data_IF_541167968248
#
_entry.id   IF_541167968248
#
_cell.length_a   1.000
_cell.length_b   1.000
_cell.length_c   1.000
_cell.angle_alpha   90.00
_cell.angle_beta   90.00
_cell.angle_gamma   90.00
#
_symmetry.space_group_name_H-M   'P 1'
#
loop_
_entity.id
_entity.type
_entity.pdbx_description
1 polymer ?
#
# COMPACT_ATOMS: atom_id res chain seq x y z
N UNK A 1 -50.21 -14.65 51.27
CA UNK A 1 -50.62 -15.43 50.09
C UNK A 1 -49.87 -14.76 48.91
N UNK A 2 -49.41 -15.26 48.47
CA UNK A 2 -47.79 -14.88 47.54
C UNK A 2 -48.70 -14.76 45.73
N UNK A 3 -48.46 -14.14 45.11
CA UNK A 3 -49.18 -13.77 43.94
C UNK A 3 -48.32 -14.56 42.90
N UNK A 4 -49.18 -14.82 41.87
CA UNK A 4 -49.07 -16.13 40.79
C UNK A 4 -47.88 -15.30 39.82
N UNK A 5 -47.22 -15.44 39.51
CA UNK A 5 -46.39 -15.27 37.81
C UNK A 5 -46.40 -16.00 37.12
N UNK A 6 -47.09 -15.73 35.65
CA UNK A 6 -47.10 -16.03 34.49
C UNK A 6 -45.60 -16.50 33.89
N UNK A 7 -45.65 -17.92 33.59
CA UNK A 7 -44.75 -18.43 32.91
C UNK A 7 -44.62 -18.37 31.41
N UNK A 8 -43.89 -17.38 30.98
CA UNK A 8 -43.04 -17.09 29.81
C UNK A 8 -42.00 -17.95 29.19
N UNK A 9 -42.27 -18.90 28.66
CA UNK A 9 -41.06 -19.85 28.66
C UNK A 9 -39.91 -19.16 27.81
N UNK A 10 -38.87 -18.64 28.73
CA UNK A 10 -37.97 -17.75 27.50
C UNK A 10 -37.21 -19.13 26.77
N UNK A 11 -37.62 -18.52 25.21
CA UNK A 11 -36.59 -18.98 24.26
C UNK A 11 -35.35 -18.84 23.87
N UNK A 12 -34.46 -20.02 24.40
CA UNK A 12 -33.07 -20.14 24.53
C UNK A 12 -32.50 -18.93 23.38
N UNK A 13 -31.78 -18.35 23.30
CA UNK A 13 -30.98 -17.75 22.39
C UNK A 13 -30.13 -18.50 20.98
N UNK A 14 -30.89 -18.12 20.25
CA UNK A 14 -29.93 -19.19 19.25
C UNK A 14 -28.69 -19.15 18.88
N UNK A 15 -28.01 -20.30 19.47
CA UNK A 15 -26.62 -20.60 19.22
C UNK A 15 -25.99 -19.67 17.47
N UNK A 16 -25.13 -19.19 18.60
CA UNK A 16 -25.03 -18.22 17.28
C UNK A 16 -23.80 -18.85 16.33
N UNK A 17 -24.28 -18.91 14.82
CA UNK A 17 -23.25 -19.61 14.03
C UNK A 17 -21.81 -19.32 14.30
N UNK A 18 -20.79 -20.03 14.47
CA UNK A 18 -19.73 -19.69 15.09
C UNK A 18 -19.25 -19.51 13.38
N UNK A 19 -18.43 -18.29 13.19
CA UNK A 19 -17.70 -18.20 12.03
C UNK A 19 -17.27 -19.33 11.56
N UNK A 20 -17.39 -19.77 9.49
CA UNK A 20 -16.56 -20.19 9.28
C UNK A 20 -15.44 -20.72 8.65
N UNK A 21 -14.55 -18.94 9.50
CA UNK A 21 -13.34 -18.59 9.91
C UNK A 21 -13.29 -19.42 11.39
N UNK A 22 -13.58 -20.62 11.65
CA UNK A 22 -13.58 -21.35 12.60
C UNK A 22 -12.31 -21.69 13.06
N UNK A 23 -11.44 -20.60 14.14
CA UNK A 23 -10.17 -20.26 14.26
C UNK A 23 -8.96 -21.46 14.40
N UNK A 24 -9.07 -21.86 13.17
CA UNK A 24 -7.88 -22.69 12.70
C UNK A 24 -6.57 -23.05 13.81
N UNK A 25 -6.13 -23.83 14.74
CA UNK A 25 -5.32 -24.19 15.73
C UNK A 25 -4.27 -23.51 15.37
N UNK A 26 -3.06 -22.74 15.40
CA UNK A 26 -2.02 -22.01 15.53
C UNK A 26 -1.29 -22.96 14.80
N UNK A 27 -0.68 -24.35 15.45
CA UNK A 27 0.36 -24.91 14.61
C UNK A 27 -0.42 -25.54 13.37
N UNK A 28 -1.93 -26.10 13.05
CA UNK A 28 -2.14 -25.86 11.73
C UNK A 28 -1.91 -24.99 10.74
N UNK A 29 -2.21 -23.73 10.85
CA UNK A 29 -2.08 -22.83 10.28
C UNK A 29 0.04 -22.54 9.80
N UNK A 30 0.22 -22.71 10.74
CA UNK A 30 2.09 -22.87 10.93
C UNK A 30 2.21 -23.91 9.62
N UNK A 31 1.54 -25.11 10.31
CA UNK A 31 1.88 -26.62 9.30
C UNK A 31 1.53 -26.56 8.10
N UNK A 32 0.62 -25.41 7.45
CA UNK A 32 0.51 -25.11 5.75
C UNK A 32 1.14 -24.49 5.50
N UNK A 33 2.10 -23.66 6.14
CA UNK A 33 2.78 -22.97 5.03
C UNK A 33 3.69 -23.05 3.90
N UNK A 34 4.75 -24.72 4.49
CA UNK A 34 5.23 -25.38 3.27
C UNK A 34 4.57 -25.81 2.57
N UNK A 35 3.30 -26.13 2.57
CA UNK A 35 2.33 -27.11 1.63
C UNK A 35 1.96 -26.36 0.81
N UNK A 36 1.53 -24.91 1.20
CA UNK A 36 0.78 -23.61 0.63
C UNK A 36 1.69 -22.99 -0.39
N UNK A 37 3.03 -22.63 -0.20
CA UNK A 37 4.13 -22.38 -0.95
C UNK A 37 4.39 -23.25 -2.09
N UNK A 38 4.92 -24.46 -1.87
CA UNK A 38 4.74 -25.49 -2.94
C UNK A 38 3.85 -25.94 -3.68
N UNK A 39 2.23 -25.73 -3.36
CA UNK A 39 1.20 -25.57 -4.34
C UNK A 39 1.23 -24.32 -5.23
N UNK A 40 1.42 -22.99 -5.11
CA UNK A 40 1.83 -21.87 -5.35
C UNK A 40 2.92 -21.96 -6.65
N UNK A 41 3.98 -22.65 -5.60
CA UNK A 41 5.03 -22.76 -6.85
C UNK A 41 4.85 -23.81 -7.58
N UNK A 42 4.05 -24.53 -7.61
CA UNK A 42 3.86 -25.52 -9.08
C UNK A 42 2.76 -24.95 -9.78
N UNK A 43 2.16 -23.84 -9.25
CA UNK A 43 1.22 -23.40 -10.59
C UNK A 43 2.09 -21.76 -11.20
N UNK A 44 2.93 -21.56 -10.72
CA UNK A 44 3.97 -20.60 -10.97
C UNK A 44 4.89 -20.55 -11.94
N UNK A 45 5.20 -22.29 -11.61
CA UNK A 45 6.49 -22.82 -12.62
C UNK A 45 5.77 -23.07 -14.17
N UNK A 46 4.16 -23.46 -14.37
CA UNK A 46 3.48 -23.65 -15.43
C UNK A 46 3.23 -22.43 -16.19
N UNK A 47 3.28 -21.22 -15.55
CA UNK A 47 3.72 -19.68 -16.42
C UNK A 47 1.56 -19.74 -16.09
N UNK A 48 1.53 -17.78 -17.00
CA UNK A 48 0.47 -17.82 -17.35
C UNK A 48 0.72 -16.72 -18.65
N UNK A 49 0.77 -17.92 -19.46
CA UNK A 49 1.33 -17.06 -21.15
C UNK A 49 0.07 -16.11 -21.52
N UNK A 50 -1.18 -16.36 -20.82
CA UNK A 50 -2.35 -15.20 -21.09
C UNK A 50 -2.16 -13.86 -20.66
N UNK A 51 -1.18 -13.36 -19.71
CA UNK A 51 -0.98 -12.24 -18.86
C UNK A 51 -0.30 -11.98 -19.25
N UNK A 52 1.19 -11.65 -19.96
CA UNK A 52 2.54 -11.34 -20.02
C UNK A 52 3.14 -11.51 -18.65
N UNK A 53 2.85 -12.37 -17.82
CA UNK A 53 3.76 -13.07 -17.00
C UNK A 53 4.25 -14.04 -17.14
N UNK A 54 5.59 -14.36 -16.88
CA UNK A 54 6.59 -14.98 -17.25
C UNK A 54 6.77 -16.21 -16.17
N UNK A 55 7.21 -17.57 -16.52
CA UNK A 55 7.31 -18.69 -15.70
C UNK A 55 7.63 -18.07 -14.42
N UNK A 56 7.79 -18.85 -13.22
CA UNK A 56 8.69 -18.33 -12.19
C UNK A 56 10.00 -19.66 -12.62
N UNK A 57 11.43 -19.18 -12.51
CA UNK A 57 12.34 -19.52 -12.27
C UNK A 57 12.97 -20.98 -11.28
N UNK A 58 12.89 -22.15 -11.87
CA UNK A 58 13.20 -23.26 -11.13
C UNK A 58 14.55 -22.92 -10.21
N UNK A 59 14.67 -22.20 -9.32
CA UNK A 59 15.28 -21.58 -8.54
C UNK A 59 14.97 -21.59 -6.96
N UNK A 60 15.75 -22.59 -6.37
CA UNK A 60 15.42 -23.05 -4.71
C UNK A 60 15.34 -21.53 -3.89
N UNK A 61 15.95 -20.49 -4.26
CA UNK A 61 16.23 -19.24 -3.40
C UNK A 61 14.86 -18.76 -3.37
N UNK A 62 14.04 -18.72 -5.24
CA UNK A 62 12.68 -18.13 -5.33
C UNK A 62 12.08 -18.99 -4.66
N UNK A 63 12.04 -19.59 -4.66
CA UNK A 63 11.19 -21.03 -4.32
C UNK A 63 11.10 -20.89 -2.36
N UNK A 64 12.09 -20.46 -1.79
CA UNK A 64 12.01 -20.01 0.02
C UNK A 64 11.72 -18.79 -0.12
N UNK A 65 11.92 -18.00 -1.17
CA UNK A 65 11.21 -16.50 -0.59
C UNK A 65 9.59 -16.80 -1.01
N UNK A 66 9.20 -17.75 -1.58
CA UNK A 66 6.99 -17.31 -1.58
C UNK A 66 7.10 -18.39 0.11
N UNK A 67 7.94 -19.11 0.29
CA UNK A 67 7.55 -19.71 2.11
C UNK A 67 7.59 -18.40 2.66
N UNK A 68 8.53 -17.80 2.75
CA UNK A 68 8.83 -16.47 3.76
C UNK A 68 7.54 -15.59 3.34
N UNK A 69 7.10 -14.97 2.42
CA UNK A 69 5.74 -14.49 2.21
C UNK A 69 4.45 -15.23 2.81
N UNK A 70 4.56 -16.55 2.71
CA UNK A 70 3.60 -17.61 3.20
C UNK A 70 3.74 -17.52 4.98
N UNK A 71 4.83 -17.89 5.31
CA UNK A 71 4.89 -17.30 6.79
C UNK A 71 4.55 -15.54 7.31
N UNK A 72 5.24 -15.14 6.42
CA UNK A 72 4.43 -13.42 7.25
C UNK A 72 3.02 -13.14 6.46
N UNK A 73 2.01 -13.87 5.74
CA UNK A 73 0.92 -13.69 5.93
C UNK A 73 0.22 -14.86 6.70
N UNK A 74 0.74 -15.77 7.09
CA UNK A 74 0.28 -16.57 8.45
C UNK A 74 0.67 -16.43 10.01
N UNK A 75 1.68 -15.62 9.81
CA UNK A 75 2.09 -14.97 11.25
C UNK A 75 1.04 -13.05 11.65
N UNK A 76 1.29 -13.03 10.63
CA UNK A 76 -0.25 -11.74 10.46
C UNK A 76 -1.40 -12.14 11.19
N UNK A 77 -2.15 -12.80 10.33
CA UNK A 77 -3.35 -14.02 10.71
C UNK A 77 -3.17 -13.94 12.20
N UNK A 78 -2.15 -14.81 12.49
CA UNK A 78 -2.59 -15.19 13.68
C UNK A 78 -2.44 -14.18 14.86
N UNK A 79 -2.24 -12.84 14.61
CA UNK A 79 -1.88 -11.76 15.25
C UNK A 79 -2.92 -10.86 15.19
N UNK A 80 -3.81 -10.96 14.30
CA UNK A 80 -4.75 -10.26 13.55
C UNK A 80 -5.83 -10.97 14.14
N UNK A 81 -6.54 -12.29 14.26
CA UNK A 81 -7.51 -13.08 14.22
C UNK A 81 -8.62 -12.94 15.26
N UNK A 82 -8.08 -12.16 16.60
CA UNK A 82 -8.36 -12.02 17.34
C UNK A 82 -9.37 -10.72 17.84
N UNK A 83 -8.77 -10.32 16.35
CA UNK A 83 -9.97 -8.55 16.31
C UNK A 83 -10.41 -8.92 14.97
N UNK A 84 -10.12 -9.36 14.66
CA UNK A 84 -10.95 -9.50 12.96
C UNK A 84 -12.89 -9.90 12.97
N UNK A 85 -12.95 -10.85 14.06
CA UNK A 85 -14.17 -11.31 13.84
C UNK A 85 -15.22 -10.29 14.46
N UNK A 86 -14.44 -9.50 15.47
CA UNK A 86 -15.22 -8.34 16.44
C UNK A 86 -15.86 -7.45 15.34
N UNK A 87 -14.92 -7.28 14.25
CA UNK A 87 -15.30 -5.57 13.50
C UNK A 87 -16.13 -5.88 11.66
N UNK A 88 -16.12 -7.18 11.27
CA UNK A 88 -16.88 -7.52 10.02
C UNK A 88 -17.70 -6.89 9.67
N UNK A 89 -19.49 -6.82 10.94
CA UNK A 89 -20.49 -6.57 10.36
C UNK A 89 -20.17 -4.96 10.17
N UNK A 90 -19.90 -4.45 11.37
CA UNK A 90 -20.00 -2.70 11.69
C UNK A 90 -19.26 -2.30 10.68
N UNK A 91 -17.95 -3.12 9.89
CA UNK A 91 -17.69 -2.37 8.37
C UNK A 91 -18.31 -2.24 7.11
N UNK A 92 -19.17 -3.29 7.03
CA UNK A 92 -19.98 -3.12 5.61
C UNK A 92 -21.30 -2.30 5.85
N UNK A 93 -21.48 -2.00 6.86
CA UNK A 93 -22.23 -0.86 7.23
C UNK A 93 -21.79 0.33 6.87
N UNK A 94 -20.95 0.59 7.60
CA UNK A 94 -19.84 1.90 7.39
C UNK A 94 -19.79 2.28 6.36
N UNK A 95 -18.98 0.82 5.45
CA UNK A 95 -19.03 1.19 3.75
C UNK A 95 -20.02 1.77 3.02
N UNK A 96 -21.16 0.78 3.26
CA UNK A 96 -22.45 1.38 2.29
C UNK A 96 -22.69 2.64 2.84
N UNK A 97 -22.74 3.40 4.46
CA UNK A 97 -22.88 4.38 4.80
C UNK A 97 -21.49 5.58 3.91
N UNK A 98 -20.60 5.20 3.66
CA UNK A 98 -19.50 6.16 3.32
C UNK A 98 -20.03 6.11 1.37
N UNK A 99 -19.68 5.27 1.48
CA UNK A 99 -20.40 4.96 -0.16
C UNK A 99 -21.86 6.17 -0.84
N UNK A 100 -23.03 6.04 0.05
CA UNK A 100 -23.88 6.75 0.03
C UNK A 100 -23.72 7.99 -0.15
N UNK A 101 -22.49 8.19 1.04
CA UNK A 101 -21.82 9.97 1.50
C UNK A 101 -21.42 10.42 0.25
N UNK A 102 -20.41 9.35 -0.41
CA UNK A 102 -19.73 10.08 -1.24
C UNK A 102 -20.16 10.29 -2.75
N UNK A 103 -21.59 9.27 -2.69
CA UNK A 103 -22.24 9.38 -4.28
C UNK A 103 -23.16 10.70 -4.09
N UNK A 104 -23.97 11.31 -2.87
CA UNK A 104 -24.44 12.51 -2.73
C UNK A 104 -23.79 13.33 -2.96
N UNK A 105 -22.09 12.96 -3.33
CA UNK A 105 -21.56 14.49 -3.14
C UNK A 105 -20.61 14.73 -4.33
N UNK A 106 -20.82 13.87 -5.15
CA UNK A 106 -20.41 13.32 -6.87
C UNK A 106 -19.08 12.90 -6.64
N UNK A 107 -18.79 12.18 -5.74
CA UNK A 107 -17.20 11.59 -6.06
C UNK A 107 -17.63 10.56 -6.52
N UNK A 108 -18.27 9.51 -6.63
CA UNK A 108 -18.34 8.65 -7.58
C UNK A 108 -18.43 8.99 -9.40
N UNK A 109 -18.98 9.98 -9.61
CA UNK A 109 -19.47 10.91 -11.30
C UNK A 109 -17.74 11.13 -11.53
N UNK A 110 -17.07 12.07 -10.22
CA UNK A 110 -15.67 12.65 -10.50
C UNK A 110 -15.20 12.05 -9.03
N UNK A 111 -14.27 10.90 -9.26
CA UNK A 111 -13.44 10.43 -8.39
C UNK A 111 -12.38 11.80 -8.43
N UNK A 112 -12.11 11.97 -9.22
CA UNK A 112 -10.55 13.44 -9.44
C UNK A 112 -11.15 14.59 -7.94
N UNK A 113 -12.32 14.32 -7.36
CA UNK A 113 -12.48 15.38 -6.15
C UNK A 113 -11.81 14.62 -4.89
N UNK A 114 -11.61 13.59 -4.80
CA UNK A 114 -11.10 12.84 -3.86
C UNK A 114 -9.48 13.42 -4.21
N UNK A 115 -9.02 13.92 -5.20
CA UNK A 115 -7.41 14.26 -5.16
C UNK A 115 -7.22 15.37 -5.20
N UNK A 116 -8.26 16.25 -4.54
CA UNK A 116 -7.42 18.16 -4.94
C UNK A 116 -5.89 18.08 -5.42
N UNK A 117 -5.50 19.22 -5.88
CA UNK A 117 -3.66 19.56 -6.05
C UNK A 117 -3.66 20.39 -4.39
N UNK A 118 -2.96 19.74 -3.83
CA UNK A 118 -2.89 20.76 -2.61
C UNK A 118 -1.48 22.03 -2.87
N UNK A 119 -1.34 22.86 -2.18
CA UNK A 119 -0.57 23.91 -1.90
C UNK A 119 0.91 23.20 -1.73
N UNK A 120 1.60 23.84 -1.55
CA UNK A 120 2.99 23.48 -0.89
C UNK A 120 2.92 24.16 0.46
N UNK A 121 3.48 23.28 1.51
CA UNK A 121 3.00 23.26 2.86
C UNK A 121 3.71 24.80 3.33
N UNK A 122 3.41 25.51 4.00
CA UNK A 122 3.54 27.19 4.23
C UNK A 122 4.55 26.92 5.42
N UNK A 123 4.69 25.83 6.54
CA UNK A 123 5.08 26.27 7.80
C UNK A 123 6.06 24.69 7.70
N UNK A 124 7.11 24.56 7.65
CA UNK A 124 7.67 23.33 7.45
C UNK A 124 9.01 23.47 8.54
N UNK A 125 9.08 21.87 9.26
CA UNK A 125 9.95 21.98 10.25
C UNK A 125 10.98 21.27 9.83
N UNK A 126 12.44 21.47 9.62
CA UNK A 126 13.82 20.89 9.80
C UNK A 126 14.53 20.17 10.84
N UNK A 127 14.43 19.44 10.72
CA UNK A 127 15.40 18.52 11.84
C UNK A 127 16.64 18.10 11.71
N UNK A 128 17.99 17.93 11.92
CA UNK A 128 19.08 17.15 11.24
C UNK A 128 19.01 16.28 12.88
N UNK A 129 19.02 14.67 12.10
CA UNK A 129 18.67 13.77 13.32
C UNK A 129 19.86 12.12 12.43
N UNK A 130 20.36 11.52 13.80
CA UNK A 130 21.32 10.67 13.50
C UNK A 130 20.33 9.05 14.24
N UNK A 131 19.98 8.19 13.61
CA UNK A 131 19.50 6.98 14.11
C UNK A 131 19.44 5.51 13.75
N UNK A 132 20.46 5.04 14.55
CA UNK A 132 21.01 3.64 13.84
C UNK A 132 22.18 3.83 12.70
N UNK A 133 22.69 4.63 13.07
CA UNK A 133 23.97 5.00 12.19
C UNK A 133 23.76 6.06 10.50
N UNK A 134 22.07 6.44 10.78
CA UNK A 134 22.08 7.04 9.50
C UNK A 134 21.92 8.28 9.92
N UNK A 135 22.47 9.45 8.85
CA UNK A 135 22.22 10.85 9.59
C UNK A 135 21.54 10.97 8.25
N UNK A 136 20.24 11.80 8.48
CA UNK A 136 19.56 12.39 7.83
C UNK A 136 18.69 13.61 8.17
N UNK A 137 18.13 14.18 7.79
CA UNK A 137 17.53 15.78 8.20
C UNK A 137 15.89 15.10 8.00
N UNK A 138 15.19 15.40 9.09
CA UNK A 138 13.48 14.64 9.02
C UNK A 138 12.63 16.36 8.60
N UNK A 139 11.89 16.08 7.66
CA UNK A 139 11.16 17.43 7.70
C UNK A 139 9.96 16.72 8.23
N UNK A 140 8.83 17.78 8.67
CA UNK A 140 7.52 17.37 8.99
C UNK A 140 6.85 18.86 8.94
N UNK A 141 5.15 18.75 8.53
CA UNK A 141 4.17 19.56 7.84
C UNK A 141 2.99 19.28 8.37
N UNK A 142 1.88 19.99 8.25
CA UNK A 142 0.40 19.61 8.39
C UNK A 142 -0.42 18.93 7.46
N UNK A 143 -0.89 17.90 7.04
CA UNK A 143 -1.12 17.18 5.99
C UNK A 143 -2.19 17.90 5.34
N UNK A 144 -2.49 18.47 3.88
CA UNK A 144 -3.34 19.05 3.32
C UNK A 144 -4.39 18.49 3.02
N UNK A 145 -5.03 16.83 3.69
CA UNK A 145 -5.88 16.07 3.40
C UNK A 145 -6.81 16.57 3.79
N UNK A 146 -8.48 16.71 3.02
CA UNK A 146 -9.47 17.35 3.75
C UNK A 146 -10.16 15.62 3.66
N UNK A 147 -10.36 15.37 4.84
CA UNK A 147 -11.50 14.49 4.95
C UNK A 147 -12.72 14.57 4.40
N UNK A 148 -13.16 13.90 3.49
CA UNK A 148 -14.93 14.29 2.56
C UNK A 148 -16.00 14.41 3.88
N UNK A 149 -17.13 15.01 3.74
CA UNK A 149 -17.97 15.37 4.65
C UNK A 149 -18.32 13.60 5.55
N UNK A 150 -18.63 13.79 6.85
CA UNK A 150 -19.09 12.55 7.64
C UNK A 150 -18.32 11.27 7.45
N UNK A 151 -17.33 11.15 6.41
CA UNK A 151 -16.24 9.95 6.30
C UNK A 151 -15.13 9.81 7.60
N UNK A 152 -14.93 11.24 8.51
CA UNK A 152 -14.60 10.40 9.63
C UNK A 152 -15.14 10.03 10.66
N UNK A 153 -16.30 10.03 11.03
CA UNK A 153 -17.04 9.29 12.15
C UNK A 153 -17.13 8.06 11.65
N UNK A 154 -17.01 7.34 10.65
CA UNK A 154 -17.34 5.88 10.46
C UNK A 154 -16.02 4.88 10.67
N UNK A 155 -14.83 5.76 10.78
CA UNK A 155 -13.46 5.36 11.21
C UNK A 155 -13.04 5.87 11.97
N UNK A 156 -12.46 5.80 12.87
CA UNK A 156 -11.18 6.54 13.59
C UNK A 156 -9.63 6.96 13.27
N UNK A 157 -9.76 7.54 11.80
CA UNK A 157 -8.75 7.98 11.34
C UNK A 157 -8.31 9.08 11.70
N UNK A 158 -8.80 10.20 12.06
CA UNK A 158 -8.21 11.11 12.00
C UNK A 158 -7.42 11.70 13.43
N UNK A 159 -6.38 11.44 13.83
CA UNK A 159 -5.40 11.12 14.93
C UNK A 159 -4.33 12.65 14.54
N UNK A 160 -3.82 13.33 15.51
CA UNK A 160 -2.78 14.10 15.95
C UNK A 160 -1.54 13.51 14.89
N UNK A 161 -1.14 12.33 15.48
CA UNK A 161 0.10 11.88 15.09
C UNK A 161 0.06 11.67 12.77
N UNK A 162 -0.92 11.22 12.65
CA UNK A 162 -1.48 10.85 11.52
C UNK A 162 -1.49 11.75 11.00
N UNK A 163 -2.06 13.27 11.24
CA UNK A 163 -2.53 14.60 10.84
C UNK A 163 -0.81 14.99 10.27
N UNK A 164 0.08 14.97 11.32
CA UNK A 164 1.39 15.24 10.81
C UNK A 164 2.13 14.14 9.80
N UNK A 165 2.42 15.14 9.00
CA UNK A 165 3.10 14.24 8.05
C UNK A 165 4.80 14.40 7.95
N UNK A 166 5.43 13.11 8.08
CA UNK A 166 6.99 13.06 7.66
C UNK A 166 7.81 12.71 6.68
N UNK A 167 8.75 13.40 6.51
CA UNK A 167 9.72 12.93 5.37
C UNK A 167 11.28 12.85 6.37
N UNK A 168 11.94 12.05 5.62
CA UNK A 168 13.10 11.71 5.77
C UNK A 168 14.02 12.26 4.50
N UNK A 169 15.22 13.30 4.48
CA UNK A 169 15.63 13.63 3.42
C UNK A 169 17.45 13.32 3.20
N UNK A 170 17.38 12.68 2.00
CA UNK A 170 19.46 12.74 1.99
C UNK A 170 19.23 13.58 1.23
N UNK A 171 20.03 14.74 1.60
CA UNK A 171 20.68 15.90 0.94
C UNK A 171 21.59 16.17 0.56
N UNK A 172 22.23 16.45 -0.11
CA UNK A 172 23.82 16.92 -0.43
C UNK A 172 24.16 18.07 -0.09
N UNK A 173 25.21 18.05 0.91
CA UNK A 173 25.53 19.49 1.32
C UNK A 173 25.99 20.77 0.47
N UNK A 174 26.77 19.85 -0.47
CA UNK A 174 27.65 20.60 -1.39
C UNK A 174 27.47 20.65 -2.94
N UNK A 175 27.47 21.30 -3.61
CA UNK A 175 27.67 21.56 -5.24
C UNK A 175 25.98 21.65 -5.99
N UNK A 176 25.20 22.49 -5.61
CA UNK A 176 24.30 23.59 -6.48
C UNK A 176 23.10 22.72 -6.67
N UNK A 177 21.50 22.64 -6.61
CA UNK A 177 20.50 22.38 -7.11
C UNK A 177 20.68 20.96 -7.31
N UNK A 178 19.80 19.79 -7.21
CA UNK A 178 20.22 18.67 -7.31
C UNK A 178 18.62 17.86 -7.63
N UNK A 179 18.46 17.03 -9.07
CA UNK A 179 17.30 16.69 -8.80
C UNK A 179 16.81 15.89 -8.07
N UNK A 180 15.56 15.32 -7.63
CA UNK A 180 15.04 14.74 -6.28
C UNK A 180 14.47 13.21 -6.74
N UNK A 181 14.32 12.30 -5.83
CA UNK A 181 13.73 11.02 -5.63
C UNK A 181 13.03 10.91 -4.62
N UNK A 182 11.72 10.93 -4.93
CA UNK A 182 10.34 10.77 -3.80
C UNK A 182 10.24 9.39 -3.65
N UNK A 183 10.95 8.51 -2.41
CA UNK A 183 10.23 7.44 -2.21
C UNK A 183 9.61 6.86 -0.88
N UNK A 184 8.65 6.14 -1.39
CA UNK A 184 7.79 5.52 -1.26
C UNK A 184 7.64 4.26 -0.34
N UNK A 185 7.26 3.97 1.22
CA UNK A 185 8.18 2.89 1.50
C UNK A 185 6.19 2.30 1.50
N UNK A 186 6.87 0.71 1.82
CA UNK A 186 5.60 -0.49 1.93
C UNK A 186 4.58 -0.80 3.30
N UNK A 187 3.91 -1.74 3.41
CA UNK A 187 3.15 -1.64 4.78
C UNK A 187 4.15 -1.95 5.72
N UNK A 188 3.76 -1.69 7.10
CA UNK A 188 4.61 -1.51 8.69
C UNK A 188 6.41 -0.95 8.56
N UNK A 189 6.14 -0.25 7.65
CA UNK A 189 7.59 0.53 7.34
C UNK A 189 7.37 2.02 8.05
N UNK A 190 8.19 2.80 7.75
CA UNK A 190 8.29 4.51 7.88
C UNK A 190 8.97 5.05 8.93
N UNK A 191 9.66 3.93 9.69
CA UNK A 191 11.05 3.83 10.95
C UNK A 191 12.48 4.35 9.60
N UNK A 192 13.12 5.31 9.73
CA UNK A 192 14.30 5.97 9.34
C UNK A 192 15.64 5.13 8.86
N UNK A 193 15.43 3.41 9.95
CA UNK A 193 16.11 2.51 9.35
C UNK A 193 15.42 1.75 7.91
N UNK A 194 14.08 2.24 7.35
CA UNK A 194 13.98 2.00 5.74
C UNK A 194 14.50 2.93 4.56
N UNK A 195 15.35 3.26 4.79
CA UNK A 195 16.70 4.62 3.91
C UNK A 195 17.47 3.43 3.59
N UNK A 196 17.64 2.49 4.12
CA UNK A 196 18.62 1.74 3.89
C UNK A 196 18.13 0.45 3.20
N UNK A 197 16.62 0.31 3.37
CA UNK A 197 15.99 -1.13 2.52
C UNK A 197 15.46 -0.69 1.33
N UNK A 198 15.07 0.73 1.08
CA UNK A 198 15.05 1.19 -0.04
C UNK A 198 15.34 1.78 -1.06
N UNK A 199 17.00 1.13 -0.89
CA UNK A 199 17.43 1.82 -2.00
C UNK A 199 18.27 3.02 -2.07
N UNK A 200 17.70 3.65 -1.24
CA UNK A 200 18.00 5.54 -1.21
C UNK A 200 19.23 5.97 -1.43
N UNK A 201 20.07 4.92 -0.74
CA UNK A 201 21.48 5.29 -0.76
C UNK A 201 22.18 4.86 -2.01
N UNK A 202 21.64 3.90 -2.31
CA UNK A 202 22.47 3.86 -4.11
C UNK A 202 21.59 5.07 -4.92
N UNK A 203 20.48 5.63 -5.08
CA UNK A 203 20.00 6.66 -5.60
C UNK A 203 20.89 8.03 -5.27
N UNK A 204 21.06 8.49 -3.77
CA UNK A 204 21.65 9.27 -3.66
C UNK A 204 23.40 9.51 -4.02
N UNK A 205 23.60 8.40 -3.56
CA UNK A 205 25.41 8.15 -3.77
C UNK A 205 25.73 8.43 -5.05
N UNK A 206 25.40 6.68 -6.30
CA UNK A 206 25.43 6.42 -7.03
C UNK A 206 24.87 7.29 -7.93
N UNK A 207 23.63 8.08 -8.08
CA UNK A 207 23.15 9.12 -9.22
C UNK A 207 23.38 10.60 -9.18
N UNK A 208 24.15 10.80 -7.31
CA UNK A 208 23.86 12.44 -7.09
C UNK A 208 22.60 13.04 -6.75
N UNK A 209 21.26 12.60 -6.72
CA UNK A 209 20.27 13.21 -6.55
C UNK A 209 19.62 13.03 -5.10
N UNK A 210 19.30 14.54 -4.62
CA UNK A 210 18.60 14.36 -3.03
C UNK A 210 17.05 12.99 -3.25
N UNK A 211 17.01 13.00 -1.60
CA UNK A 211 15.95 11.83 -1.25
C UNK A 211 15.54 12.55 -0.10
N UNK A 212 13.96 12.75 -0.56
CA UNK A 212 13.12 12.96 0.15
C UNK A 212 11.98 11.19 0.35
N UNK A 213 12.49 10.67 1.30
CA UNK A 213 11.57 9.44 1.78
C UNK A 213 10.40 9.69 2.37
N UNK A 214 9.08 9.72 1.81
CA UNK A 214 7.71 9.95 2.54
C UNK A 214 7.56 8.63 3.86
N UNK A 215 6.83 9.21 4.72
CA UNK A 215 6.31 7.97 5.59
C UNK A 215 4.79 8.14 5.72
N UNK A 216 4.34 7.54 5.06
CA UNK A 216 2.51 7.52 4.89
C UNK A 216 2.07 7.18 6.21
N UNK A 217 0.50 7.23 5.91
CA UNK A 217 -0.71 7.26 7.11
C UNK A 217 -0.32 6.08 7.78
N UNK A 218 -0.70 5.69 9.41
CA UNK A 218 -0.63 5.12 10.20
C UNK A 218 0.89 4.25 10.34
N UNK A 219 1.65 4.74 9.74
CA UNK A 219 3.08 4.16 9.64
C UNK A 219 4.09 4.88 10.68
N UNK A 220 5.42 4.39 11.22
CA UNK A 220 6.42 4.71 11.93
C UNK A 220 5.68 5.73 12.91
N UNK A 221 6.60 7.07 12.97
CA UNK A 221 5.74 8.01 13.77
C UNK A 221 4.21 8.09 13.97
N UNK A 222 3.73 8.29 12.64
CA UNK A 222 2.56 8.61 12.76
C UNK A 222 1.35 7.45 13.01
N UNK A 223 1.57 5.85 13.08
CA UNK A 223 1.05 5.04 13.76
C UNK A 223 1.18 4.82 14.99
N UNK A 224 2.06 5.85 15.64
CA UNK A 224 1.86 4.86 17.18
C UNK A 224 0.83 4.97 18.14
N UNK A 225 -0.19 5.68 17.83
CA UNK A 225 -1.13 5.33 18.37
C UNK A 225 -1.99 3.79 17.50
N UNK A 226 -2.49 3.08 18.22
CA UNK A 226 -2.81 1.58 17.60
C UNK A 226 -4.53 1.94 17.36
N UNK A 227 -4.86 2.94 16.67
CA UNK A 227 -6.09 3.63 16.20
C UNK A 227 -6.32 2.55 14.98
N UNK A 228 -5.89 2.36 13.96
CA UNK A 228 -6.37 2.20 12.61
C UNK A 228 -5.20 1.41 12.00
N UNK A 229 -5.10 0.00 10.95
CA UNK A 229 -4.09 -0.48 10.30
C UNK A 229 -4.50 0.24 8.76
N UNK A 230 -3.28 0.51 8.14
CA UNK A 230 -3.41 0.59 6.92
C UNK A 230 -2.50 0.18 5.98
N UNK A 231 -2.50 -0.52 4.84
CA UNK A 231 -4.05 -0.85 4.69
C UNK A 231 -4.64 -2.13 5.74
N UNK A 232 -5.80 -2.06 5.86
CA UNK A 232 -6.36 -3.35 6.47
C UNK A 232 -8.15 -3.70 6.45
N UNK A 233 -8.29 -4.03 6.84
CA UNK A 233 -10.08 -4.62 7.07
C UNK A 233 -10.89 -3.55 6.47
N UNK A 234 -10.66 -2.43 6.97
CA UNK A 234 -11.83 -1.32 7.35
C UNK A 234 -11.90 -0.91 5.74
N UNK A 235 -12.81 -0.92 4.57
CA UNK A 235 -12.42 0.29 3.67
C UNK A 235 -12.35 1.50 3.41
N UNK A 236 -13.28 2.08 4.72
CA UNK A 236 -13.34 3.54 4.67
C UNK A 236 -12.01 3.51 4.62
N UNK A 237 -11.10 2.96 6.40
CA UNK A 237 -9.88 3.48 6.51
C UNK A 237 -8.56 3.61 5.26
N UNK A 238 -9.24 2.23 4.27
CA UNK A 238 -8.25 2.04 3.35
C UNK A 238 -8.51 3.31 2.27
N UNK A 239 -9.49 3.59 1.69
CA UNK A 239 -9.80 4.80 1.35
C UNK A 239 -9.11 6.47 1.70
N UNK A 240 -9.63 6.25 2.78
CA UNK A 240 -9.00 7.81 3.53
C UNK A 240 -7.63 7.62 3.94
N UNK A 241 -6.61 5.92 3.84
CA UNK A 241 -5.24 6.35 3.92
C UNK A 241 -4.65 6.18 2.68
N UNK A 242 -5.20 6.64 1.20
CA UNK A 242 -4.95 6.39 -0.17
C UNK A 242 -5.07 7.85 -0.23
N UNK A 243 -6.42 8.49 -0.07
CA UNK A 243 -6.62 9.64 -0.39
C UNK A 243 -5.46 10.51 0.44
N UNK A 244 -5.09 10.32 1.52
CA UNK A 244 -4.58 11.25 2.78
C UNK A 244 -3.20 10.61 1.94
N UNK A 245 -2.50 9.40 1.62
CA UNK A 245 -0.85 9.29 0.92
C UNK A 245 -0.74 9.75 0.00
N UNK A 246 -1.74 9.95 -0.95
CA UNK A 246 -1.74 10.80 -2.11
C UNK A 246 -1.34 12.65 -1.96
N UNK A 247 -2.48 13.27 -1.32
CA UNK A 247 -2.07 14.28 -0.60
C UNK A 247 -0.72 14.67 0.00
N UNK A 248 -0.61 13.89 0.72
CA UNK A 248 0.61 14.27 1.58
C UNK A 248 1.88 13.63 0.25
N UNK A 249 2.07 13.19 -0.66
CA UNK A 249 2.85 13.35 -1.49
C UNK A 249 2.96 13.87 -2.65
N UNK A 250 1.90 14.62 -2.80
CA UNK A 250 1.72 15.58 -3.82
C UNK A 250 2.14 17.15 -2.97
N UNK A 251 1.54 17.08 -2.06
CA UNK A 251 1.86 18.50 -0.72
C UNK A 251 3.81 18.43 -0.50
N UNK A 252 4.58 17.34 -0.64
CA UNK A 252 5.68 17.04 -0.47
C UNK A 252 6.41 17.54 -2.03
N UNK A 253 6.10 17.11 -3.29
CA UNK A 253 6.11 17.38 -4.26
C UNK A 253 6.57 18.96 -4.09
N UNK A 254 5.03 19.62 -4.17
CA UNK A 254 4.88 20.92 -4.16
C UNK A 254 5.65 22.00 -3.64
N UNK A 255 6.04 21.08 -2.34
CA UNK A 255 7.39 21.61 -1.86
C UNK A 255 8.69 21.46 -2.00
N UNK A 256 9.18 20.32 -2.81
CA UNK A 256 10.12 21.01 -3.39
C UNK A 256 10.46 21.51 -4.60
N UNK A 257 9.39 21.39 -5.33
CA UNK A 257 9.34 22.21 -6.38
C UNK A 257 9.26 23.98 -6.06
N UNK A 258 8.86 24.32 -4.90
CA UNK A 258 9.02 26.04 -4.44
C UNK A 258 10.47 25.83 -4.45
N UNK A 259 11.50 24.83 -4.31
CA UNK A 259 12.90 24.73 -3.77
C UNK A 259 13.55 24.58 -5.61
N UNK A 260 13.49 23.97 -6.16
CA UNK A 260 13.85 23.88 -7.41
C UNK A 260 12.60 23.13 -8.15
N UNK A 261 13.46 23.63 -9.89
CA UNK A 261 12.98 23.34 -10.82
C UNK A 261 13.41 22.13 -11.69
N UNK A 262 14.29 21.48 -11.15
CA UNK A 262 14.81 20.49 -11.52
C UNK A 262 14.31 18.92 -11.51
N UNK A 263 14.75 17.90 -12.61
CA UNK A 263 13.41 16.97 -12.47
C UNK A 263 13.41 16.55 -10.79
N UNK A 264 12.17 15.69 -10.74
CA UNK A 264 11.50 14.62 -9.25
C UNK A 264 11.39 13.48 -10.31
N UNK A 265 11.41 12.51 -9.72
CA UNK A 265 11.34 11.14 -10.06
C UNK A 265 10.76 10.28 -8.82
N UNK A 266 9.54 9.47 -8.94
CA UNK A 266 8.76 8.89 -7.71
C UNK A 266 9.45 7.44 -7.48
N UNK A 267 9.72 7.01 -6.58
CA UNK A 267 9.77 5.54 -6.75
C UNK A 267 8.60 4.91 -5.28
N UNK A 268 7.70 4.02 -5.80
CA UNK A 268 6.99 3.26 -4.39
C UNK A 268 7.04 1.70 -4.95
N UNK A 269 7.38 1.13 -3.35
CA UNK A 269 7.08 -0.29 -3.36
C UNK A 269 5.73 -0.98 -3.11
N UNK A 270 5.66 -1.92 -2.90
CA UNK A 270 4.15 -2.19 -2.68
C UNK A 270 2.97 -1.63 -1.95
N UNK A 271 2.44 -0.97 -1.17
CA UNK A 271 1.54 0.13 -0.12
C UNK A 271 1.96 1.53 -1.43
N UNK A 272 3.60 1.62 -0.94
CA UNK A 272 3.72 2.74 -2.05
C UNK A 272 3.82 3.15 -3.08
N UNK A 273 4.16 1.28 -4.04
CA UNK A 273 3.69 1.56 -5.30
C UNK A 273 2.61 1.79 -5.56
N UNK A 274 1.13 1.60 -5.07
CA UNK A 274 0.03 2.45 -5.22
C UNK A 274 -0.25 3.59 -5.28
N UNK A 275 0.56 4.63 -3.79
CA UNK A 275 0.59 5.56 -3.85
C UNK A 275 1.31 6.44 -4.81
N UNK A 276 2.88 5.98 -5.40
CA UNK A 276 3.63 6.41 -6.40
C UNK A 276 2.38 6.01 -7.98
N UNK A 277 1.63 5.40 -8.21
CA UNK A 277 0.76 4.95 -8.59
C UNK A 277 -0.28 6.14 -9.33
N UNK A 278 -0.62 5.96 -8.44
CA UNK A 278 -1.44 7.26 -8.38
C UNK A 278 -0.98 8.78 -8.32
N UNK A 279 -0.24 8.93 -7.49
CA UNK A 279 0.49 10.38 -7.90
C UNK A 279 0.90 10.19 -9.29
N UNK A 280 1.49 9.43 -10.11
CA UNK A 280 1.14 9.74 -11.76
C UNK A 280 0.05 9.82 -12.38
N UNK A 281 -0.71 9.48 -12.03
CA UNK A 281 -2.12 10.12 -12.41
C UNK A 281 -2.50 11.58 -12.16
N UNK A 282 -1.65 12.27 -11.00
CA UNK A 282 -1.98 13.63 -10.64
C UNK A 282 -1.17 14.32 -10.89
N UNK A 283 0.30 14.19 -11.17
CA UNK A 283 1.33 14.79 -11.31
C UNK A 283 2.24 14.65 -12.61
N UNK A 284 1.82 15.78 -13.62
CA UNK A 284 2.18 15.60 -14.96
C UNK A 284 3.79 15.89 -15.37
N UNK A 285 4.43 16.41 -14.32
CA UNK A 285 5.50 17.11 -14.48
C UNK A 285 6.88 15.90 -13.82
N UNK A 286 6.62 14.90 -13.44
CA UNK A 286 7.18 13.97 -13.29
C UNK A 286 7.99 13.30 -14.00
N UNK A 287 9.82 13.75 -13.65
CA UNK A 287 10.55 12.85 -14.42
C UNK A 287 10.82 11.52 -14.76
N UNK A 288 10.27 10.57 -13.86
CA UNK A 288 9.89 9.29 -13.97
C UNK A 288 8.89 8.32 -12.47
N UNK A 289 7.73 7.78 -12.98
CA UNK A 289 7.47 7.15 -11.61
C UNK A 289 8.15 5.81 -11.77
N UNK A 290 8.15 4.66 -10.87
CA UNK A 290 9.03 3.42 -10.92
C UNK A 290 8.01 3.02 -9.86
N UNK A 291 6.93 1.77 -10.18
CA UNK A 291 6.02 1.35 -9.50
C UNK A 291 6.57 -0.22 -9.44
N UNK A 292 7.26 -0.22 -7.74
CA UNK A 292 7.74 -1.30 -7.31
C UNK A 292 6.94 -2.18 -6.64
N UNK A 293 6.69 -3.55 -7.20
CA UNK A 293 5.67 -4.74 -6.85
C UNK A 293 4.43 -4.44 -6.42
N UNK A 294 3.49 -3.48 -7.28
CA UNK A 294 2.59 -2.26 -6.50
C UNK A 294 1.21 -2.82 -6.16
N UNK A 295 0.84 -2.58 -5.25
CA UNK A 295 -0.68 -2.70 -4.95
C UNK A 295 -1.33 -2.26 -5.56
N UNK A 296 -2.49 -2.57 -6.13
CA UNK A 296 -3.59 -1.70 -7.22
C UNK A 296 -5.32 -1.57 -7.08
N UNK A 297 -5.25 -2.85 -5.68
CA UNK A 297 -6.54 -3.22 -5.56
C UNK A 297 -6.83 -3.82 -3.99
N UNK A 298 -6.68 -3.30 -3.12
CA UNK A 298 -6.92 -3.61 -1.79
C UNK A 298 -7.96 -4.67 -1.16
N UNK A 299 -9.41 -4.41 -1.87
CA UNK A 299 -10.38 -5.63 -1.29
C UNK A 299 -9.70 -6.68 -2.18
N UNK A 300 -9.42 -6.54 -3.71
CA UNK A 300 -9.03 -7.82 -4.55
C UNK A 300 -7.93 -8.40 -3.77
N UNK A 301 -6.89 -7.62 -2.63
CA UNK A 301 -5.81 -8.50 -2.45
C UNK A 301 -5.74 -9.01 -1.18
N UNK A 302 -7.27 -8.30 -0.27
CA UNK A 302 -7.25 -8.74 0.90
C UNK A 302 -8.17 -10.30 0.67
N UNK A 303 -9.14 -10.35 -0.11
CA UNK A 303 -10.07 -11.18 -0.83
C UNK A 303 -9.51 -12.37 -1.44
N UNK A 304 -8.18 -12.35 -1.99
CA UNK A 304 -7.42 -13.08 -2.65
C UNK A 304 -6.33 -14.41 -2.10
N UNK A 305 -6.13 -13.44 -0.62
CA UNK A 305 -5.64 -13.39 0.64
C UNK A 305 -6.11 -14.46 1.29
N UNK A 306 -7.33 -14.53 1.34
CA UNK A 306 -8.38 -15.42 1.98
C UNK A 306 -9.09 -16.00 1.45
N UNK A 307 -9.31 -16.24 0.10
CA UNK A 307 -10.03 -17.62 -0.78
C UNK A 307 -8.42 -18.51 -1.09
N UNK A 308 -7.07 -17.76 -1.34
CA UNK A 308 -6.63 -18.84 -1.24
C UNK A 308 -5.96 -19.73 -0.36
N UNK A 309 -6.38 -19.32 1.26
CA UNK A 309 -6.01 -20.39 2.64
C UNK A 309 -7.20 -20.88 3.06
N UNK A 310 -8.36 -20.44 3.12
CA UNK A 310 -9.31 -20.72 3.78
C UNK A 310 -10.96 -20.96 3.17
N UNK A 311 -10.51 -20.83 1.21
CA UNK A 311 -11.55 -20.84 0.75
C UNK A 311 -12.81 -20.16 0.52
N UNK A 312 -13.56 -20.12 -0.62
CA UNK A 312 -14.61 -19.35 -1.11
C UNK A 312 -15.77 -19.50 0.27
N UNK A 313 -16.28 -20.10 1.49
CA UNK A 313 -17.07 -19.62 2.09
C UNK A 313 -16.51 -18.49 3.28
N UNK A 314 -15.28 -19.08 3.63
CA UNK A 314 -14.78 -18.16 4.22
C UNK A 314 -14.34 -16.53 3.91
N UNK A 315 -13.97 -16.71 2.50
CA UNK A 315 -14.41 -15.17 1.59
C UNK A 315 -15.93 -14.48 2.00
N UNK A 316 -16.37 -15.30 1.50
CA UNK A 316 -17.92 -14.88 1.60
C UNK A 316 -18.83 -14.09 2.97
N UNK A 317 -17.48 -14.27 3.85
CA UNK A 317 -18.12 -14.17 5.45
C UNK A 317 -17.27 -12.55 5.58
N UNK A 318 -16.15 -12.49 4.96
CA UNK A 318 -15.31 -11.29 5.08
C UNK A 318 -15.97 -10.18 4.21
N UNK A 319 -16.79 -10.49 3.41
CA UNK A 319 -17.89 -9.33 2.81
C UNK A 319 -16.58 -8.11 2.03
N UNK A 320 -15.63 -9.03 1.48
CA UNK A 320 -14.61 -7.98 0.70
C UNK A 320 -14.67 -7.95 -0.68
N UNK A 321 -15.94 -8.31 -1.29
CA UNK A 321 -15.77 -8.20 -2.44
C UNK A 321 -17.52 -8.29 -2.71
N UNK A 322 -18.36 -7.45 -1.43
CA UNK A 322 -19.44 -6.44 -1.18
C UNK A 322 -19.51 -5.79 -2.32
N UNK A 323 -20.93 -4.84 -2.65
CA UNK A 323 -20.48 -3.85 -3.90
C UNK A 323 -20.23 -2.31 -2.93
N UNK A 324 -20.17 -2.48 -1.94
CA UNK A 324 -19.49 -1.06 -0.99
C UNK A 324 -18.09 -1.16 -0.94
N UNK A 325 -17.35 -1.89 0.06
CA UNK A 325 -15.94 -2.32 -0.15
C UNK A 325 -15.57 -2.50 -1.56
N UNK A 326 -16.17 -3.22 -2.48
CA UNK A 326 -15.37 -3.09 -3.81
C UNK A 326 -15.24 -1.54 -4.35
N UNK A 327 -16.31 -0.68 -4.19
CA UNK A 327 -16.74 0.39 -5.01
C UNK A 327 -15.54 1.32 -4.05
N UNK A 328 -15.49 1.48 -3.25
CA UNK A 328 -14.25 2.24 -2.38
C UNK A 328 -13.13 2.08 -2.85
N UNK A 329 -12.59 0.52 -2.67
CA UNK A 329 -11.30 0.20 -3.05
C UNK A 329 -11.18 0.19 -4.55
N UNK A 330 -12.15 0.61 -5.21
CA UNK A 330 -12.18 1.21 -6.79
C UNK A 330 -11.59 2.89 -7.09
N UNK A 331 -12.28 4.05 -5.88
CA UNK A 331 -12.24 5.22 -5.60
C UNK A 331 -10.54 4.92 -5.48
N UNK A 332 -10.15 3.97 -4.45
CA UNK A 332 -8.47 3.67 -4.01
C UNK A 332 -7.77 3.69 -4.92
N UNK A 333 -7.99 3.04 -5.97
CA UNK A 333 -7.03 2.02 -7.28
C UNK A 333 -6.50 3.00 -8.17
N UNK A 334 -5.27 2.97 -8.20
CA UNK A 334 -4.49 3.58 -9.39
C UNK A 334 -5.23 3.48 -10.63
N UNK A 335 -6.12 1.74 -11.00
CA UNK A 335 -6.49 1.38 -12.16
C UNK A 335 -7.64 2.29 -12.55
N UNK A 336 -8.13 3.40 -11.71
CA UNK A 336 -9.57 4.03 -12.20
C UNK A 336 -9.27 5.47 -12.63
N UNK A 337 -7.61 5.72 -12.83
CA UNK A 337 -7.29 7.10 -13.26
C UNK A 337 -6.06 7.16 -14.01
N UNK A 338 -6.54 6.96 -15.40
CA UNK A 338 -5.45 7.43 -16.54
C UNK A 338 -4.14 8.20 -15.95
N UNK A 339 -2.61 7.56 -16.30
CA UNK A 339 -1.82 7.85 -15.89
C UNK A 339 -1.21 9.22 -16.66
N UNK A 340 -0.87 10.20 -16.09
CA UNK A 340 -0.88 12.04 -16.78
C UNK A 340 0.68 11.46 -16.90
N UNK A 341 1.87 11.32 -16.29
CA UNK A 341 3.13 10.98 -16.71
C UNK A 341 3.00 10.37 -18.07
N UNK A 342 4.08 10.76 -19.38
CA UNK A 342 4.27 10.01 -20.13
C UNK A 342 4.81 8.56 -20.42
N UNK A 343 4.30 7.55 -21.00
CA UNK A 343 4.59 6.65 -21.48
C UNK A 343 5.69 5.88 -21.01
N UNK A 344 6.88 6.57 -21.49
CA UNK A 344 8.29 6.72 -21.52
C UNK A 344 8.76 6.49 -20.48
N UNK A 345 8.54 7.22 -19.63
CA UNK A 345 8.43 7.70 -18.09
C UNK A 345 7.80 6.76 -16.56
N UNK A 346 6.85 5.70 -17.28
CA UNK A 346 6.43 4.87 -16.61
C UNK A 346 7.52 3.35 -16.19
N UNK A 347 7.70 2.75 -15.41
CA UNK A 347 8.36 2.04 -14.54
C UNK A 347 7.82 1.07 -14.29
N UNK A 348 7.33 0.03 -14.42
CA UNK A 348 7.36 -1.39 -12.84
C UNK A 348 8.46 -2.02 -12.96
N UNK A 349 8.27 -2.57 -11.45
CA UNK A 349 8.66 -4.43 -11.55
C UNK A 349 8.05 -5.08 -10.60
N UNK A 350 7.21 -6.90 -11.04
CA UNK A 350 7.14 -7.48 -10.05
C UNK A 350 7.83 -8.32 -9.80
N UNK A 351 7.03 -9.26 -9.01
CA UNK A 351 7.50 -10.24 -8.64
C UNK A 351 6.54 -11.81 -8.57
N UNK A 352 6.74 -12.48 -9.54
CA UNK A 352 6.55 -14.05 -10.12
C UNK A 352 5.43 -14.41 -9.02
N UNK A 353 6.80 -14.69 -7.89
CA UNK A 353 6.56 -15.90 -7.04
C UNK A 353 5.73 -15.12 -5.65
N UNK A 354 5.20 -13.48 -5.94
CA UNK A 354 4.47 -12.67 -5.24
C UNK A 354 2.97 -13.41 -4.75
N UNK A 355 3.27 -13.49 -3.28
CA UNK A 355 2.06 -14.20 -2.77
C UNK A 355 0.93 -13.22 -1.65
N UNK A 356 1.16 -11.85 -1.73
CA UNK A 356 0.96 -10.69 -0.91
C UNK A 356 0.00 -9.70 -2.31
N UNK A 357 0.89 -9.01 -2.34
CA UNK A 357 0.51 -7.78 -3.80
C UNK A 357 0.92 -9.11 -5.18
N UNK A 358 0.15 -10.18 -5.22
CA UNK A 358 0.90 -11.01 -6.16
C UNK A 358 0.69 -10.47 -7.68
N UNK A 359 1.61 -11.11 -8.78
CA UNK A 359 1.98 -10.67 -9.59
C UNK A 359 0.09 -10.43 -10.71
N UNK A 360 -0.52 -10.41 -10.30
CA UNK A 360 -1.26 -9.90 -11.49
C UNK A 360 -1.82 -9.01 -10.61
N UNK A 361 -0.99 -8.10 -9.93
CA UNK A 361 -1.68 -6.56 -9.34
C UNK A 361 -0.79 -5.87 -10.34
N UNK A 362 0.36 -6.21 -10.12
CA UNK A 362 1.57 -5.87 -10.98
C UNK A 362 1.30 -5.62 -12.76
N UNK A 363 0.65 -7.38 -13.10
CA UNK A 363 0.11 -6.80 -14.55
C UNK A 363 -0.92 -5.98 -14.93
N UNK A 364 -1.85 -5.96 -13.59
CA UNK A 364 -2.84 -5.16 -14.06
C UNK A 364 -2.85 -3.69 -14.08
N UNK A 365 -1.63 -3.05 -13.27
CA UNK A 365 -1.05 -2.00 -13.77
C UNK A 365 -0.13 -1.82 -15.00
N UNK A 366 0.42 -2.68 -15.69
CA UNK A 366 1.16 -2.87 -16.85
C UNK A 366 0.20 -2.65 -17.82
N UNK A 367 -1.00 -3.56 -17.70
CA UNK A 367 -1.81 -3.37 -18.60
C UNK A 367 -2.61 -1.90 -19.07
N UNK A 368 -3.00 -1.67 -17.86
CA UNK A 368 -3.70 0.15 -17.62
C UNK A 368 -2.46 1.24 -18.19
N UNK A 369 -1.55 0.94 -17.65
CA UNK A 369 -0.82 1.77 -18.06
C UNK A 369 -0.24 1.69 -19.82
N UNK A 370 -0.60 0.97 -20.53
CA UNK A 370 -0.11 0.64 -22.08
C UNK A 370 1.19 -0.16 -21.67
N UNK A 371 1.21 -1.34 -21.18
CA UNK A 371 2.64 -2.06 -21.26
C UNK A 371 3.69 -1.16 -21.14
N UNK A 372 3.75 0.02 -20.22
CA UNK A 372 5.66 0.29 -20.11
C UNK A 372 6.66 -0.73 -19.64
N UNK A 373 7.43 -0.45 -19.54
CA UNK A 373 8.96 -1.08 -18.99
C UNK A 373 9.17 -2.05 -18.10
N UNK A 374 8.55 -3.19 -18.06
CA UNK A 374 8.13 -3.92 -16.76
C UNK A 374 9.72 -5.00 -16.65
N UNK A 375 10.11 -5.12 -15.62
CA UNK A 375 10.72 -6.32 -15.16
C UNK A 375 10.51 -7.44 -13.89
N UNK A 376 10.02 -8.49 -14.21
CA UNK A 376 9.54 -9.39 -13.76
C UNK A 376 10.97 -9.81 -12.45
N UNK A 377 10.70 -10.24 -11.84
CA UNK A 377 11.68 -10.84 -10.26
C UNK A 377 10.89 -12.28 -10.17
N UNK A 378 11.74 -13.00 -10.19
CA UNK A 378 11.63 -14.40 -9.59
C UNK A 378 12.07 -14.24 -8.27
N UNK A 379 10.57 -14.45 -7.46
CA UNK A 379 10.94 -14.49 -5.79
C UNK A 379 9.40 -13.77 -5.49
N UNK A 380 9.31 -14.08 -4.19
CA UNK A 380 8.50 -13.55 -3.27
C UNK A 380 8.19 -11.85 -3.07
N UNK A 381 6.80 -11.40 -2.45
CA UNK A 381 7.04 -10.09 -2.00
C UNK A 381 8.28 -9.37 -1.01
N UNK A 382 8.12 -10.15 0.12
CA UNK A 382 9.28 -9.95 1.37
C UNK A 382 10.75 -10.07 0.83
N UNK A 383 11.10 -11.06 0.04
CA UNK A 383 12.38 -11.41 -0.19
C UNK A 383 11.89 -11.70 -1.95
N UNK A 384 12.90 -11.05 -2.66
CA UNK A 384 13.18 -11.22 -3.84
C UNK A 384 15.14 -10.87 -4.73
N UNK A 385 15.03 -10.48 -5.80
CA UNK A 385 16.23 -10.04 -6.15
C UNK A 385 16.25 -8.60 -5.69
N UNK A 386 16.92 -8.34 -4.69
CA UNK A 386 16.97 -7.14 -4.36
C UNK A 386 17.97 -6.05 -5.07
N UNK A 387 18.86 -6.63 -5.26
CA UNK A 387 20.27 -6.54 -6.17
C UNK A 387 19.55 -6.07 -7.71
N UNK A 388 18.53 -6.74 -8.09
CA UNK A 388 18.17 -6.29 -9.89
C UNK A 388 17.06 -5.72 -10.08
N UNK A 389 16.44 -5.26 -8.38
CA UNK A 389 15.18 -4.67 -8.11
C UNK A 389 15.92 -2.86 -8.29
N UNK A 390 16.35 -2.35 -7.34
CA UNK A 390 17.98 -1.26 -7.46
C UNK A 390 18.24 -0.88 -8.49
N UNK A 391 19.24 -1.79 -9.08
CA UNK A 391 19.49 -1.30 -10.43
C UNK A 391 18.48 -1.28 -11.39
N UNK A 392 17.29 -1.91 -11.31
CA UNK A 392 16.16 -1.10 -12.19
C UNK A 392 15.35 0.07 -11.78
N UNK A 393 15.59 0.73 -10.89
CA UNK A 393 14.92 1.81 -9.94
C UNK A 393 15.95 3.03 -10.67
N UNK A 394 17.75 2.35 -10.02
CA UNK A 394 18.43 3.22 -10.31
C UNK A 394 19.00 3.22 -11.63
N UNK A 395 18.55 2.56 -13.06
CA UNK A 395 18.54 2.65 -14.60
C UNK A 395 17.16 3.31 -14.92
N UNK A 396 16.03 3.45 -14.57
CA UNK A 396 14.66 4.07 -14.46
C UNK A 396 14.84 5.84 -14.38
N UNK A 397 15.58 6.00 -13.63
CA UNK A 397 15.76 7.30 -12.98
C UNK A 397 16.68 8.24 -14.01
N UNK A 398 17.98 7.15 -14.25
CA UNK A 398 19.05 7.58 -14.85
C UNK A 398 18.64 8.05 -16.37
N UNK A 399 17.88 7.20 -16.59
CA UNK A 399 17.39 7.60 -18.62
C UNK A 399 16.66 8.29 -18.70
N UNK A 400 15.42 8.75 -17.08
CA UNK A 400 14.60 9.62 -17.53
C UNK A 400 15.11 11.08 -16.78
N UNK A 401 16.77 11.26 -17.25
CA UNK A 401 17.61 12.59 -16.59
C UNK A 401 17.57 12.75 -15.14
N UNK A 402 17.69 12.08 -14.18
CA UNK A 402 17.38 12.43 -13.14
C UNK A 402 18.62 11.54 -12.21
N UNK A 403 19.91 12.78 -12.60
CA UNK A 403 20.78 12.49 -12.36
C UNK A 403 21.62 13.72 -11.99
N UNK A 404 21.99 13.81 -10.59
CA UNK A 404 23.09 15.50 -10.50
C UNK A 404 24.57 15.01 -10.69
N UNK A 405 24.82 13.90 -11.63
CA UNK A 405 26.60 13.84 -11.85
C UNK A 405 26.18 13.86 -13.37
#
# INVERSE_FOLDING_TARGET
>A
MSVMADGAAAVPPSAGTASAVALQPWWYELGKVVPRAVGFTAKATRGRADLGIPRLAPNPLAWASIAMDEMAITSAYLMTRRRADALIGDRTAAAETALARLDAAGYLEDPGLLYPAPAAPDTVRLSRRNRGGIAFEQVSFDSAHAVPAGLAELTEWQHISNDRVHAYLLRHEAGGARPWAVVIHGHRMGEARDIRFLGSRPLHRDLGVNVAHLVLPMHGPRGRVDAHAFPGADPVANLLGVTQSVSDARALIAWIRSETHLPIGVFGISLGGLVASMTAAFEPDLGCVVAGIPLTNIAMMLAMTVRSRWGEEALAETHFLDPAPVELSRLASPLSFPAVVPHDRRYIYGAVGDRLVTARQAEALWQHWEQPTVKWLHGGHILNNVKASRRFVTRAFAASGITGR
#
